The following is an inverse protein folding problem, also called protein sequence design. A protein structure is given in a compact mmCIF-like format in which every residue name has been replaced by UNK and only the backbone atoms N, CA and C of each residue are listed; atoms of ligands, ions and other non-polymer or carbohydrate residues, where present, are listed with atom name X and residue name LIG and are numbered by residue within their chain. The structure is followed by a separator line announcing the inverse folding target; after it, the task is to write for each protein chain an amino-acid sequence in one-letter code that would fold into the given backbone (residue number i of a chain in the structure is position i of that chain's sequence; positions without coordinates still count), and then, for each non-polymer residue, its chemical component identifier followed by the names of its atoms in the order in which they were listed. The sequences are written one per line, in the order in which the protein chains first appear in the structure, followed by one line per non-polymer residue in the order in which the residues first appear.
data_IF_055462090853
#
_entry.id   IF_055462090853
#
_cell.length_a   1.000
_cell.length_b   1.000
_cell.length_c   1.000
_cell.angle_alpha   90.00
_cell.angle_beta   90.00
_cell.angle_gamma   90.00
#
_symmetry.space_group_name_H-M   'P 1'
#
loop_
_entity.id
_entity.type
_entity.pdbx_description
1 polymer ?
#
# COMPACT_ATOMS: atom_id res chain seq x y z
N UNK A 1 14.70 0.05 -3.80
CA UNK A 1 13.28 0.75 -4.10
C UNK A 1 13.18 1.67 -4.99
N UNK A 2 12.48 1.41 -6.35
CA UNK A 2 12.53 2.46 -7.42
C UNK A 2 10.99 3.28 -6.84
N UNK A 3 11.23 4.05 -5.99
CA UNK A 3 9.67 5.01 -6.08
C UNK A 3 8.90 6.20 -7.35
N UNK A 4 8.14 6.36 -7.66
CA UNK A 4 7.63 6.54 -8.66
C UNK A 4 8.12 8.20 -8.45
N UNK A 5 7.86 9.34 -9.25
CA UNK A 5 9.14 10.32 -9.80
C UNK A 5 7.16 11.62 -9.22
N UNK A 6 6.28 10.94 -9.38
CA UNK A 6 4.92 11.70 -8.55
C UNK A 6 4.99 12.08 -7.01
N UNK A 7 4.99 9.94 -6.67
CA UNK A 7 5.12 10.01 -4.93
C UNK A 7 5.89 10.95 -4.48
N UNK A 8 7.27 11.25 -4.73
CA UNK A 8 8.44 12.11 -4.37
C UNK A 8 7.93 13.69 -4.24
N UNK A 9 7.55 14.02 -5.76
CA UNK A 9 6.77 15.17 -5.39
C UNK A 9 5.57 15.51 -4.90
N UNK A 10 4.91 14.92 -4.65
CA UNK A 10 3.95 14.92 -3.21
C UNK A 10 4.63 14.95 -1.81
N UNK A 11 5.46 14.11 -1.94
CA UNK A 11 6.20 13.88 -0.32
C UNK A 11 7.36 15.62 -0.28
N UNK A 12 7.59 15.84 -0.83
CA UNK A 12 8.42 17.32 -1.18
C UNK A 12 7.74 18.30 -0.36
N UNK A 13 6.35 18.45 -1.21
CA UNK A 13 5.32 19.36 -1.23
C UNK A 13 4.61 19.06 0.26
N UNK A 14 5.12 17.91 0.89
CA UNK A 14 3.82 17.83 2.23
C UNK A 14 5.27 18.29 3.05
N UNK A 15 6.07 18.02 2.73
CA UNK A 15 7.22 18.06 4.22
C UNK A 15 7.19 20.05 4.04
N UNK A 16 7.33 20.09 2.81
CA UNK A 16 7.36 22.30 2.65
C UNK A 16 6.28 22.34 3.09
N UNK A 17 4.78 22.12 3.53
CA UNK A 17 3.85 22.53 4.27
C UNK A 17 3.87 22.09 5.65
N UNK A 18 4.62 21.20 6.00
CA UNK A 18 4.30 20.15 7.25
C UNK A 18 3.02 19.70 7.75
N UNK A 19 2.75 18.95 6.39
CA UNK A 19 0.91 18.16 5.82
C UNK A 19 1.43 17.08 6.05
N UNK A 20 2.00 16.48 6.01
CA UNK A 20 2.52 14.62 5.68
C UNK A 20 1.44 14.16 5.77
N UNK A 21 1.67 13.81 7.54
CA UNK A 21 0.53 12.98 8.13
C UNK A 21 -0.95 13.29 7.53
N UNK A 22 -1.49 14.51 7.69
CA UNK A 22 -2.98 14.67 6.62
C UNK A 22 -2.79 14.01 5.81
N UNK A 23 -2.06 14.34 4.82
CA UNK A 23 -2.16 13.90 3.12
C UNK A 23 -2.09 12.47 3.10
N UNK A 24 -1.01 12.03 3.97
CA UNK A 24 -0.88 10.24 4.14
C UNK A 24 -2.21 9.95 4.68
N UNK A 25 -3.11 9.89 5.86
CA UNK A 25 -4.11 9.59 6.00
C UNK A 25 -5.35 10.07 4.57
N UNK A 26 -5.25 10.86 4.16
CA UNK A 26 -6.38 11.23 3.44
C UNK A 26 -5.79 10.45 2.30
N UNK A 27 -4.57 9.82 1.34
CA UNK A 27 -4.16 9.29 0.56
C UNK A 27 -4.76 7.76 0.63
N UNK A 28 -4.67 7.26 2.44
CA UNK A 28 -4.84 6.07 2.76
C UNK A 28 -6.68 6.10 2.66
N UNK A 29 -7.48 6.59 3.09
CA UNK A 29 -8.43 7.08 3.04
C UNK A 29 -9.21 6.52 1.32
N UNK A 30 -8.20 7.74 0.19
CA UNK A 30 -8.65 7.28 -0.66
C UNK A 30 -8.65 5.91 -1.58
N UNK A 31 -7.29 5.72 -1.31
CA UNK A 31 -7.01 3.90 -1.59
C UNK A 31 -7.81 2.97 -1.06
N UNK A 32 -8.54 3.09 0.50
CA UNK A 32 -10.05 2.61 0.84
C UNK A 32 -10.87 2.77 -0.26
N UNK A 33 -11.62 3.72 -0.68
CA UNK A 33 -12.58 4.14 -1.57
C UNK A 33 -12.30 3.70 -3.03
N UNK A 34 -11.05 3.35 -3.23
CA UNK A 34 -10.87 2.67 -4.62
C UNK A 34 -11.07 1.12 -4.69
N UNK A 35 -11.00 0.81 -3.65
CA UNK A 35 -10.72 -0.78 -3.41
C UNK A 35 -12.41 -1.06 -2.95
N UNK A 36 -12.88 -0.65 -1.77
CA UNK A 36 -14.38 -1.01 -1.63
C UNK A 36 -14.82 -0.35 -2.53
N UNK A 37 -15.41 0.88 -3.33
CA UNK A 37 -16.17 1.55 -4.46
C UNK A 37 -15.72 1.35 -5.81
N UNK A 38 -16.44 -0.03 -6.50
CA UNK A 38 -16.50 -0.78 -7.80
C UNK A 38 -16.18 0.65 -9.29
N UNK A 39 -17.52 1.57 -8.92
CA UNK A 39 -17.74 2.76 -9.73
C UNK A 39 -16.80 3.87 -9.76
N UNK A 40 -16.26 4.15 -8.73
CA UNK A 40 -14.99 4.84 -8.35
C UNK A 40 -13.91 4.77 -8.92
N UNK A 41 -13.53 2.97 -8.90
CA UNK A 41 -12.41 2.83 -9.95
C UNK A 41 -12.77 2.67 -10.98
N UNK A 42 -13.70 2.18 -11.58
CA UNK A 42 -14.16 2.21 -13.10
C UNK A 42 -14.03 3.72 -13.40
N UNK A 43 -14.86 4.53 -12.71
CA UNK A 43 -14.61 6.28 -13.39
C UNK A 43 -13.73 6.61 -13.51
N UNK A 44 -12.32 6.69 -12.41
CA UNK A 44 -10.88 6.64 -12.53
C UNK A 44 -10.15 6.40 -13.81
N UNK A 45 -10.61 4.95 -13.87
CA UNK A 45 -9.65 4.25 -15.26
C UNK A 45 -9.96 4.07 -16.51
N UNK A 46 -11.43 4.64 -16.56
CA UNK A 46 -12.13 5.18 -17.51
C UNK A 46 -11.19 6.05 -18.35
N UNK A 47 -10.91 5.77 -19.68
CA UNK A 47 -10.41 7.09 -20.52
C UNK A 47 -11.38 8.13 -21.27
N UNK A 48 -12.85 7.43 -21.26
CA UNK A 48 -13.94 7.43 -22.12
C UNK A 48 -14.30 9.33 -21.36
N UNK A 49 -14.23 9.37 -20.06
CA UNK A 49 -14.52 10.45 -19.30
C UNK A 49 -13.83 11.90 -20.07
N UNK A 50 -14.39 12.77 -20.43
CA UNK A 50 -13.47 14.19 -20.39
C UNK A 50 -12.78 14.71 -18.82
N UNK A 51 -11.73 15.48 -19.23
CA UNK A 51 -10.98 16.10 -17.97
C UNK A 51 -12.12 16.94 -16.81
N UNK A 52 -12.65 17.47 -17.44
CA UNK A 52 -13.58 18.29 -16.84
C UNK A 52 -14.50 17.59 -16.39
N UNK A 53 -15.11 16.21 -16.37
CA UNK A 53 -15.89 15.47 -15.31
C UNK A 53 -14.64 14.98 -14.39
N UNK A 54 -13.74 14.68 -14.94
CA UNK A 54 -12.96 14.31 -13.47
C UNK A 54 -12.26 15.08 -12.38
N UNK A 55 -12.70 16.76 -13.16
CA UNK A 55 -12.25 17.55 -12.15
C UNK A 55 -13.17 18.30 -11.29
N UNK A 56 -14.12 17.95 -11.72
CA UNK A 56 -15.32 17.98 -10.80
C UNK A 56 -15.88 17.01 -10.22
N UNK A 57 -15.92 15.92 -10.27
CA UNK A 57 -15.85 15.30 -9.30
C UNK A 57 -14.77 14.89 -8.15
N UNK A 58 -13.61 15.49 -8.36
CA UNK A 58 -12.61 15.38 -7.25
C UNK A 58 -13.03 16.90 -6.62
N UNK A 59 -13.43 17.84 -7.26
CA UNK A 59 -13.58 18.52 -6.32
C UNK A 59 -14.64 18.54 -5.56
N UNK A 60 -15.67 17.93 -5.87
CA UNK A 60 -16.95 17.57 -4.98
C UNK A 60 -16.27 16.39 -3.76
N UNK A 61 -15.81 15.83 -4.55
CA UNK A 61 -15.08 14.96 -3.14
C UNK A 61 -14.14 15.51 -2.40
N UNK A 62 -13.38 16.47 -2.42
CA UNK A 62 -12.74 17.47 -1.79
C UNK A 62 -13.59 18.20 -1.07
N UNK A 63 -14.18 18.79 -1.15
CA UNK A 63 -15.33 19.28 -0.38
C UNK A 63 -16.43 18.14 0.67
N UNK A 64 -16.60 17.26 0.20
CA UNK A 64 -17.04 15.99 1.13
C UNK A 64 -16.07 15.79 2.31
N UNK A 65 -14.90 15.10 1.49
CA UNK A 65 -13.94 14.88 2.62
C UNK A 65 -12.69 15.82 2.76
N UNK A 66 -12.85 17.48 2.84
CA UNK A 66 -11.85 18.16 3.60
C UNK A 66 -10.55 17.66 2.64
N UNK A 67 -10.37 17.35 1.78
CA UNK A 67 -9.04 17.33 1.47
C UNK A 67 -8.43 18.77 1.43
N UNK A 68 -6.91 18.32 2.02
CA UNK A 68 -5.89 19.24 1.84
C UNK A 68 -5.70 19.81 0.51
N UNK A 69 -5.57 21.42 0.53
CA UNK A 69 -5.36 22.07 -0.75
C UNK A 69 -4.51 21.27 -1.41
N UNK A 70 -2.95 21.36 -0.29
CA UNK A 70 -1.93 20.46 -1.61
C UNK A 70 -2.81 19.17 -2.40
N UNK A 71 -2.95 18.46 -1.47
CA UNK A 71 -3.87 16.86 -2.07
C UNK A 71 -4.49 17.71 -3.52
N UNK A 72 -5.58 18.25 -2.99
CA UNK A 72 -6.38 18.37 -4.02
C UNK A 72 -5.45 19.21 -5.48
N UNK A 73 -4.94 19.85 -5.19
CA UNK A 73 -4.00 20.55 -6.34
C UNK A 73 -3.18 19.14 -6.80
N UNK A 74 -2.77 18.17 -6.71
CA UNK A 74 -1.74 16.97 -7.27
C UNK A 74 -2.68 16.58 -7.63
N UNK A 75 -3.92 16.27 -7.34
CA UNK A 75 -5.38 15.57 -8.06
C UNK A 75 -5.52 16.21 -9.27
N UNK A 76 -5.93 17.34 -9.18
CA UNK A 76 -5.84 18.00 -10.63
C UNK A 76 -5.03 17.81 -11.58
N UNK A 77 -3.50 18.18 -10.84
CA UNK A 77 -2.33 18.15 -11.63
C UNK A 77 -2.39 16.89 -12.15
N UNK A 78 -2.58 15.42 -11.58
CA UNK A 78 -2.87 14.46 -12.33
C UNK A 78 -3.90 14.36 -13.69
N UNK A 79 -4.88 15.25 -13.02
CA UNK A 79 -5.69 14.88 -14.76
C UNK A 79 -5.44 15.90 -15.60
N UNK A 80 -4.86 16.62 -15.51
CA UNK A 80 -4.19 17.56 -16.91
C UNK A 80 -2.99 17.03 -17.47
N UNK A 81 -2.34 15.93 -16.57
CA UNK A 81 -1.52 15.21 -17.21
C UNK A 81 -1.74 13.72 -17.76
N UNK A 82 -3.65 13.61 -17.76
CA UNK A 82 -3.97 12.53 -17.72
C UNK A 82 -3.30 11.43 -17.61
N UNK A 83 -2.51 11.59 -15.97
CA UNK A 83 -2.22 10.56 -15.52
C UNK A 83 -2.92 9.44 -14.17
N UNK A 84 -4.24 9.82 -13.96
CA UNK A 84 -5.25 9.80 -13.15
C UNK A 84 -5.99 8.00 -12.81
N UNK A 85 -5.43 7.81 -13.82
CA UNK A 85 -5.41 5.77 -14.12
C UNK A 85 -3.95 5.55 -13.62
N UNK A 86 -3.28 6.24 -12.99
CA UNK A 86 -2.33 5.21 -11.94
C UNK A 86 -2.39 5.94 -10.50
N UNK A 87 -3.53 6.59 -10.35
CA UNK A 87 -3.69 7.31 -9.01
C UNK A 87 -3.06 6.58 -7.58
N UNK A 88 -3.89 4.76 -8.18
CA UNK A 88 -3.68 4.04 -7.16
C UNK A 88 -2.72 3.46 -7.05
N UNK A 89 -1.72 3.20 -7.77
CA UNK A 89 -0.07 3.19 -7.60
C UNK A 89 0.37 4.27 -7.23
N UNK A 90 0.19 5.64 -7.71
CA UNK A 90 1.26 6.73 -7.55
C UNK A 90 1.07 6.81 -5.82
N UNK A 91 -0.40 6.82 -5.05
CA UNK A 91 -0.64 6.74 -3.76
C UNK A 91 -0.16 6.04 -2.96
N UNK A 92 -0.14 4.49 -3.49
CA UNK A 92 0.58 3.61 -2.63
C UNK A 92 1.79 3.32 -2.95
N UNK A 93 2.73 4.01 -3.75
CA UNK A 93 4.14 4.47 -3.96
C UNK A 93 4.38 5.95 -2.82
N UNK A 94 3.63 6.58 -2.42
CA UNK A 94 3.64 7.78 -1.84
C UNK A 94 3.33 7.40 -0.51
N UNK A 95 2.14 6.60 0.19
CA UNK A 95 2.38 5.70 1.63
C UNK A 95 3.60 5.14 1.85
N UNK A 96 4.02 4.09 0.75
CA UNK A 96 5.74 3.55 1.19
C UNK A 96 6.49 4.49 1.35
N UNK A 97 6.60 5.60 -0.02
CA UNK A 97 7.37 6.49 0.80
C UNK A 97 7.71 6.91 1.87
N UNK A 98 6.69 7.64 2.18
CA UNK A 98 6.42 8.47 3.50
C UNK A 98 6.73 7.04 4.99
N UNK A 99 6.44 6.22 4.69
CA UNK A 99 6.95 4.62 5.99
C UNK A 99 8.51 4.74 5.80
N UNK A 100 9.22 4.57 4.71
CA UNK A 100 10.71 4.56 4.53
C UNK A 100 11.10 5.66 4.81
N UNK A 101 10.79 7.13 4.73
CA UNK A 101 11.46 8.10 5.27
C UNK A 101 11.41 8.27 6.80
N UNK A 102 10.29 7.65 7.14
CA UNK A 102 10.27 7.64 8.70
C UNK A 102 11.19 6.23 9.35
N UNK A 103 11.88 5.75 8.50
CA UNK A 103 12.53 3.89 9.02
C UNK A 103 11.83 3.19 9.18
N UNK A 104 10.46 3.13 8.86
CA UNK A 104 9.79 2.18 8.74
C UNK A 104 9.93 1.22 7.50
N UNK A 105 9.88 -0.30 7.68
CA UNK A 105 9.92 -1.11 6.67
C UNK A 105 8.29 -1.89 6.91
N UNK A 106 7.72 -1.75 5.43
CA UNK A 106 6.47 -2.36 5.41
C UNK A 106 6.63 -3.69 5.36
N UNK A 107 5.81 -4.68 6.25
CA UNK A 107 5.97 -6.34 6.63
C UNK A 107 4.53 -6.58 6.29
N UNK A 108 4.45 -7.65 5.12
CA UNK A 108 3.58 -8.67 4.59
C UNK A 108 3.61 -10.13 5.38
N UNK A 109 2.51 -10.11 6.12
CA UNK A 109 2.57 -11.36 7.17
C UNK A 109 1.27 -12.17 6.67
N UNK A 110 1.28 -13.59 5.94
CA UNK A 110 0.00 -14.35 5.84
C UNK A 110 0.08 -15.72 6.52
N UNK A 111 -0.96 -15.57 6.92
CA UNK A 111 -0.85 -16.82 7.74
C UNK A 111 -2.05 -17.96 7.21
N UNK A 112 -2.01 -18.85 7.37
CA UNK A 112 -3.21 -20.22 6.96
C UNK A 112 -4.29 -19.71 8.15
N UNK A 113 -4.14 -19.73 9.37
CA UNK A 113 -5.19 -19.06 10.69
C UNK A 113 -5.30 -17.73 10.79
N UNK A 114 -6.14 -17.29 11.45
CA UNK A 114 -6.04 -16.23 11.88
C UNK A 114 -5.25 -16.35 13.50
N UNK A 115 -4.46 -15.61 13.71
CA UNK A 115 -3.18 -15.32 14.44
C UNK A 115 -4.26 -14.22 15.82
N UNK A 116 -3.92 -14.82 16.97
CA UNK A 116 -4.81 -13.49 17.85
C UNK A 116 -3.11 -12.37 18.01
N UNK A 117 -4.07 -11.48 18.53
CA UNK A 117 -3.12 -10.12 18.47
C UNK A 117 -1.86 -10.03 19.01
N UNK A 118 -1.65 -11.27 20.36
CA UNK A 118 -0.49 -11.50 21.28
C UNK A 118 0.34 -12.16 20.04
N UNK A 119 -0.08 -12.77 19.70
CA UNK A 119 0.69 -13.18 18.28
C UNK A 119 1.35 -12.37 17.55
N UNK A 120 1.06 -11.37 16.63
CA UNK A 120 1.51 -10.64 15.88
C UNK A 120 2.03 -9.68 16.25
N UNK A 121 1.62 -9.07 17.53
CA UNK A 121 2.82 -8.59 18.63
C UNK A 121 4.19 -9.33 19.06
N UNK A 122 4.15 -10.61 19.04
CA UNK A 122 5.28 -11.10 19.03
C UNK A 122 6.11 -11.34 18.03
N UNK A 123 5.46 -11.76 16.71
CA UNK A 123 6.31 -11.70 15.71
C UNK A 123 6.55 -9.84 14.99
N UNK A 124 6.06 -9.10 15.80
CA UNK A 124 6.33 -7.41 15.61
C UNK A 124 7.43 -6.90 16.48
N UNK A 125 7.52 -7.48 17.49
CA UNK A 125 8.71 -7.35 18.35
C UNK A 125 9.86 -8.65 17.87
N UNK A 126 9.62 -9.37 17.00
CA UNK A 126 10.86 -10.36 16.82
C UNK A 126 11.63 -9.41 15.27
N UNK A 127 10.84 -9.25 14.33
CA UNK A 127 10.91 -8.57 13.36
C UNK A 127 11.95 -7.43 13.83
N UNK A 128 11.48 -5.96 14.85
CA UNK A 128 11.86 -5.39 14.89
C UNK A 128 13.19 -5.78 15.76
N UNK A 129 13.46 -6.46 16.47
CA UNK A 129 14.62 -6.72 16.91
C UNK A 129 15.93 -7.50 15.67
N UNK A 130 15.19 -7.82 14.82
CA UNK A 130 16.34 -8.16 13.59
C UNK A 130 16.23 -7.50 12.71
N UNK A 131 15.39 -6.28 12.48
CA UNK A 131 15.68 -5.42 10.95
C UNK A 131 15.95 -3.93 11.72
N UNK A 132 16.14 -3.86 13.39
CA UNK A 132 15.95 -2.57 13.95
C UNK A 132 15.22 -1.07 13.09
N UNK A 133 14.36 -1.60 13.00
CA UNK A 133 13.34 -0.30 11.99
C UNK A 133 11.81 -0.67 12.57
N UNK A 134 11.04 0.28 12.67
CA UNK A 134 9.60 0.00 13.15
C UNK A 134 9.01 -0.75 11.80
N UNK A 135 8.32 -1.52 12.52
CA UNK A 135 7.49 -2.73 11.08
C UNK A 135 6.28 -2.48 11.25
N UNK A 136 6.16 -1.46 9.96
CA UNK A 136 4.41 -1.59 9.45
C UNK A 136 3.77 -2.95 8.84
N UNK A 137 2.92 -3.65 9.45
CA UNK A 137 2.48 -4.98 9.15
C UNK A 137 1.13 -4.86 8.75
N UNK A 138 0.98 -5.24 7.45
CA UNK A 138 0.36 -5.96 6.69
C UNK A 138 -0.28 -7.59 7.03
N UNK A 139 -1.42 -7.48 7.76
CA UNK A 139 -1.68 -9.05 7.76
C UNK A 139 -2.39 -9.73 7.22
N UNK A 140 -2.83 -10.77 6.45
CA UNK A 140 -3.55 -11.36 5.58
C UNK A 140 -3.73 -12.99 5.75
N UNK A 141 -4.94 -13.49 5.95
CA UNK A 141 -5.12 -14.44 6.00
C UNK A 141 -5.12 -15.62 4.84
N UNK A 142 -4.79 -16.98 4.67
CA UNK A 142 -5.07 -17.38 3.55
C UNK A 142 -4.43 -18.74 3.69
N UNK A 143 -5.95 -19.45 3.49
CA UNK A 143 -5.88 -20.84 3.86
C UNK A 143 -5.35 -21.76 2.90
N UNK A 144 -5.16 -20.91 1.86
CA UNK A 144 -3.95 -22.02 0.71
C UNK A 144 -3.09 -22.71 1.42
N UNK A 145 -2.50 -21.83 2.09
CA UNK A 145 -1.25 -22.49 2.95
C UNK A 145 -0.91 -23.28 3.69
N UNK A 146 -1.91 -24.22 3.62
CA UNK A 146 -2.61 -25.60 4.65
C UNK A 146 -2.01 -25.11 6.25
N UNK A 147 -0.74 -24.92 6.40
CA UNK A 147 -0.05 -24.44 7.38
C UNK A 147 0.92 -23.46 7.27
N UNK A 148 1.14 -23.04 8.37
CA UNK A 148 2.25 -21.95 8.35
C UNK A 148 2.22 -20.42 8.30
N UNK A 149 3.25 -19.95 7.83
CA UNK A 149 3.18 -18.42 7.84
C UNK A 149 4.21 -18.30 6.82
N UNK A 150 3.95 -16.94 5.92
CA UNK A 150 5.03 -15.94 5.17
C UNK A 150 4.72 -14.61 5.75
N UNK A 151 6.44 -14.48 6.07
CA UNK A 151 6.61 -13.08 5.93
C UNK A 151 7.80 -12.18 5.05
N UNK A 152 6.81 -11.55 4.39
CA UNK A 152 7.98 -10.50 3.03
C UNK A 152 8.22 -9.02 3.82
N UNK A 153 9.39 -9.15 4.20
CA UNK A 153 10.10 -7.88 4.23
C UNK A 153 10.62 -6.78 3.38
N UNK A 154 9.97 -6.32 2.86
CA UNK A 154 10.83 -5.32 1.64
C UNK A 154 11.03 -6.22 0.75
N UNK A 155 12.54 -6.91 0.51
CA UNK A 155 12.83 -7.89 -0.98
C UNK A 155 13.08 -9.11 -0.63
N UNK A 156 13.28 -9.27 0.93
CA UNK A 156 13.46 -10.26 1.75
C UNK A 156 11.83 -11.57 2.26
N UNK A 157 11.99 -12.38 1.64
CA UNK A 157 10.73 -13.56 1.85
C UNK A 157 11.03 -14.35 2.92
N UNK A 158 10.42 -14.44 3.68
CA UNK A 158 10.79 -15.73 4.57
C UNK A 158 9.52 -16.19 4.61
N UNK A 159 9.40 -17.67 3.46
CA UNK A 159 8.36 -18.91 3.62
C UNK A 159 8.59 -19.91 4.61
N UNK A 160 7.53 -19.98 5.60
CA UNK A 160 7.93 -21.29 6.58
C UNK A 160 6.73 -21.95 6.35
N UNK A 161 5.62 -21.89 5.22
CA UNK A 161 4.44 -22.83 4.95
C UNK A 161 4.86 -24.29 4.70
N UNK A 162 4.18 -24.57 4.83
CA UNK A 162 4.09 -25.91 4.92
C UNK A 162 3.80 -26.76 3.48
N UNK A 163 3.30 -25.62 2.74
CA UNK A 163 2.82 -25.79 1.27
C UNK A 163 4.04 -25.99 -0.03
N UNK A 164 5.50 -25.23 0.66
CA UNK A 164 6.19 -24.70 0.30
C UNK A 164 7.74 -26.26 0.73
N UNK A 165 7.13 -26.47 1.91
CA UNK A 165 8.21 -27.46 2.23
C UNK A 165 7.75 -29.02 1.46
N UNK A 166 6.19 -28.96 1.36
CA UNK A 166 5.71 -30.35 0.99
C UNK A 166 6.20 -29.95 -0.95
N UNK A 167 6.52 -28.67 -1.35
CA UNK A 167 7.24 -28.77 -2.64
C UNK A 167 8.44 -29.48 -2.78
N UNK A 168 9.40 -28.62 -1.80
CA UNK A 168 10.62 -29.11 -1.74
C UNK A 168 10.65 -30.41 -1.95
N UNK A 169 9.96 -30.99 -0.89
CA UNK A 169 10.06 -32.96 -0.58
C UNK A 169 10.01 -33.13 -1.66
N UNK A 170 8.90 -32.56 -2.43
CA UNK A 170 8.38 -33.50 -4.04
C UNK A 170 9.63 -33.48 -5.23
N UNK A 171 10.24 -32.26 -5.08
CA UNK A 171 11.42 -31.96 -5.79
C UNK A 171 12.39 -32.59 -5.99
N UNK A 172 12.77 -32.75 -4.50
CA UNK A 172 13.98 -34.01 -3.93
C UNK A 172 13.47 -35.25 -3.92
N UNK A 173 12.59 -35.76 -4.49
CA UNK A 173 11.70 -36.92 -4.66
C UNK A 173 12.04 -37.47 -5.89
N UNK A 174 12.22 -36.64 -6.99
CA UNK A 174 12.01 -36.46 -8.43
C UNK A 174 13.60 -36.40 -8.88
N UNK A 175 14.40 -35.76 -8.52
CA UNK A 175 16.09 -35.23 -8.65
C UNK A 175 16.35 -36.84 -8.52
N UNK A 176 15.68 -37.83 -8.17
CA UNK A 176 16.72 -39.37 -7.63
C UNK A 176 16.11 -40.11 -8.56
#
# INVERSE_FOLDING_TARGET
MSFNSYSKALYELSIEANVTDEIEHQSKSILKALETIKEFNAFIKNPLFKQNDHVEMLNDLSKKFNFNPILNKFLNFLVSKRRLFYLDKILKDFVSYCSFKRGEVDAKLISAKELKDDEVEKIKKDLFAKFGSKINLDYKVDKDLISGLIIQVGSIMIDNSMKNKLKQIKSKMIEV
#
